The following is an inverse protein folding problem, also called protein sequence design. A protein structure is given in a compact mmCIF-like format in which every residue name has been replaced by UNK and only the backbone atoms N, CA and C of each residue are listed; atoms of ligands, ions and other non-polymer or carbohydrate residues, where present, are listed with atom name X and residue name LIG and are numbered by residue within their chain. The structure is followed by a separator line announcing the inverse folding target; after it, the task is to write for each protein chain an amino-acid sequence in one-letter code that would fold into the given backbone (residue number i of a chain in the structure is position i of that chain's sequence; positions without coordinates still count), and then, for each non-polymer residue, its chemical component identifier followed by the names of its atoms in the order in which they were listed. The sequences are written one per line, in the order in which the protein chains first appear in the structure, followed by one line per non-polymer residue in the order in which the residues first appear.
data_IF_847467671802
#
_entry.id   IF_847467671802
#
_cell.length_a   1.000
_cell.length_b   1.000
_cell.length_c   1.000
_cell.angle_alpha   90.00
_cell.angle_beta   90.00
_cell.angle_gamma   90.00
#
_symmetry.space_group_name_H-M   'P 1'
#
loop_
_entity.id
_entity.type
_entity.pdbx_description
1 polymer ?
#
# COMPACT_ATOMS: atom_id res chain seq x y z
N UNK A 1 -2.07 10.89 -24.38
CA UNK A 1 -3.04 10.26 -23.47
C UNK A 1 -3.42 9.24 -22.91
N UNK A 2 -4.28 8.24 -23.84
CA UNK A 2 -4.39 7.20 -23.40
C UNK A 2 -3.83 6.15 -22.86
N UNK A 3 -2.34 6.15 -23.26
CA UNK A 3 -1.19 5.39 -23.04
C UNK A 3 -0.69 5.70 -21.03
N UNK A 4 -0.97 7.08 -20.87
CA UNK A 4 -0.50 7.49 -19.89
C UNK A 4 -1.70 7.26 -18.55
N UNK A 5 -2.90 6.57 -19.10
CA UNK A 5 -4.14 6.76 -18.10
C UNK A 5 -3.88 5.35 -17.73
N UNK A 6 -3.66 4.43 -18.95
CA UNK A 6 -3.51 2.73 -18.79
C UNK A 6 -2.47 2.52 -17.84
N UNK A 7 -1.14 3.23 -18.15
CA UNK A 7 0.04 3.37 -17.02
C UNK A 7 -0.73 3.95 -15.67
N UNK A 8 -0.33 5.06 -15.35
CA UNK A 8 -1.29 4.74 -14.03
C UNK A 8 -2.41 4.03 -13.47
N UNK A 9 -3.35 3.31 -13.89
CA UNK A 9 -3.92 2.67 -13.45
C UNK A 9 -3.45 1.23 -13.73
N UNK A 10 -2.58 0.73 -14.40
CA UNK A 10 -1.86 -0.73 -14.13
C UNK A 10 -1.66 -1.14 -13.01
N UNK A 11 -1.27 -0.89 -11.79
CA UNK A 11 -1.41 -1.24 -10.48
C UNK A 11 -2.74 -1.94 -10.11
N UNK A 12 -3.79 -1.78 -10.39
CA UNK A 12 -4.91 -2.23 -10.49
C UNK A 12 -5.02 -4.32 -10.94
N UNK A 13 -4.58 -3.80 -12.13
CA UNK A 13 -4.56 -4.92 -13.12
C UNK A 13 -3.39 -6.12 -11.71
N UNK A 14 -1.92 -5.53 -11.40
CA UNK A 14 -1.38 -7.00 -10.31
C UNK A 14 -2.37 -6.96 -9.31
N UNK A 15 -3.04 -5.98 -8.60
CA UNK A 15 -4.12 -5.91 -7.57
C UNK A 15 -5.06 -7.25 -8.37
N UNK A 16 -5.84 -7.22 -9.41
CA UNK A 16 -6.55 -8.15 -10.17
C UNK A 16 -5.81 -9.75 -9.93
N UNK A 17 -4.49 -9.82 -10.49
CA UNK A 17 -3.75 -11.12 -10.50
C UNK A 17 -3.56 -11.46 -8.90
N UNK A 18 -2.90 -10.74 -7.73
CA UNK A 18 -2.28 -11.28 -6.62
C UNK A 18 -3.52 -11.64 -5.53
N UNK A 19 -4.77 -11.03 -5.62
CA UNK A 19 -5.96 -11.28 -4.58
C UNK A 19 -6.38 -12.43 -4.39
N UNK A 20 -6.37 -13.25 -3.76
CA UNK A 20 -7.24 -14.63 -3.31
C UNK A 20 -8.59 -13.83 -3.84
N UNK A 21 -9.03 -14.13 -5.06
CA UNK A 21 -10.70 -13.83 -5.32
C UNK A 21 -11.33 -15.53 -5.21
N UNK A 22 -11.09 -16.10 -4.24
CA UNK A 22 -11.64 -17.31 -3.72
C UNK A 22 -12.60 -17.06 -2.29
N UNK A 23 -12.22 -16.15 -1.60
CA UNK A 23 -13.13 -15.72 -0.70
C UNK A 23 -14.54 -15.48 -0.31
N UNK A 24 -14.58 -14.35 -1.72
CA UNK A 24 -16.04 -13.77 -2.62
C UNK A 24 -16.40 -14.60 -3.79
N UNK A 25 -18.01 -15.30 -3.09
CA UNK A 25 -18.65 -16.10 -4.00
C UNK A 25 -19.33 -15.30 -5.00
N UNK A 26 -19.68 -14.29 -4.82
CA UNK A 26 -21.04 -13.53 -5.41
C UNK A 26 -20.01 -12.60 -6.47
N UNK A 27 -20.35 -12.95 -7.65
CA UNK A 27 -19.41 -11.90 -9.23
C UNK A 27 -19.62 -11.16 -8.65
N UNK A 28 -20.32 -10.32 -8.50
CA UNK A 28 -20.29 -8.93 -8.02
C UNK A 28 -19.70 -8.25 -7.17
N UNK A 29 -19.94 -8.82 -6.06
CA UNK A 29 -18.88 -8.10 -4.77
C UNK A 29 -17.70 -8.60 -5.54
N UNK A 30 -17.24 -9.55 -5.99
CA UNK A 30 -15.85 -9.62 -6.79
C UNK A 30 -15.50 -8.85 -7.85
N UNK A 31 -16.30 -8.33 -8.66
CA UNK A 31 -16.17 -7.14 -9.36
C UNK A 31 -15.45 -5.57 -8.65
N UNK A 32 -16.52 -5.43 -7.80
CA UNK A 32 -16.34 -4.35 -6.71
C UNK A 32 -15.38 -4.18 -5.76
N UNK A 33 -14.86 -5.90 -5.54
CA UNK A 33 -13.47 -5.55 -4.45
C UNK A 33 -12.47 -5.18 -5.47
N UNK A 34 -12.28 -5.71 -6.41
CA UNK A 34 -11.57 -5.63 -7.57
C UNK A 34 -10.95 -4.36 -8.20
N UNK A 35 -12.21 -3.39 -8.33
CA UNK A 35 -12.28 -1.85 -8.42
C UNK A 35 -11.55 -1.11 -7.30
N UNK A 36 -12.26 -1.47 -6.20
CA UNK A 36 -12.09 -0.68 -4.65
C UNK A 36 -10.97 -1.31 -4.01
N UNK A 37 -10.06 -1.73 -4.51
CA UNK A 37 -8.65 -2.06 -4.09
C UNK A 37 -7.94 -0.84 -4.30
N UNK A 38 -7.11 -0.23 -2.49
CA UNK A 38 -6.15 0.22 -2.79
C UNK A 38 -5.02 -0.71 -1.89
N UNK A 39 -3.98 0.39 -2.08
CA UNK A 39 -2.86 -0.45 -1.33
C UNK A 39 -2.89 -0.32 -0.27
N UNK A 40 -3.35 0.21 0.58
CA UNK A 40 -3.58 -0.08 1.80
C UNK A 40 -4.36 -0.72 2.31
N UNK A 41 -5.73 -1.05 1.62
CA UNK A 41 -7.02 -2.16 1.73
C UNK A 41 -5.93 -3.68 1.40
N UNK A 42 -5.76 -3.41 0.85
CA UNK A 42 -4.13 -4.74 0.24
C UNK A 42 -3.25 -4.84 1.14
N UNK A 43 -2.75 -4.21 2.18
CA UNK A 43 -1.40 -4.23 2.62
C UNK A 43 -1.94 -4.72 4.16
N UNK A 44 -3.58 -4.19 4.79
CA UNK A 44 -3.68 -4.30 6.09
C UNK A 44 -4.47 -6.16 6.10
N UNK A 45 -4.99 -5.97 4.78
CA UNK A 45 -5.47 -7.39 4.67
C UNK A 45 -4.29 -8.87 4.31
N UNK A 46 -3.46 -8.42 3.57
CA UNK A 46 -2.29 -9.05 3.82
C UNK A 46 -1.71 -9.64 5.16
N UNK A 47 -1.70 -8.72 6.00
CA UNK A 47 -0.99 -8.51 6.86
C UNK A 47 -2.06 -9.38 8.36
N UNK A 48 -3.23 -9.91 8.25
CA UNK A 48 -4.15 -10.80 8.58
C UNK A 48 -3.99 -11.79 8.07
N UNK A 49 -3.72 -12.84 9.00
CA UNK A 49 -3.99 -14.18 9.05
C UNK A 49 -5.10 -15.02 8.40
N UNK A 50 -4.77 -16.17 7.64
CA UNK A 50 -5.88 -16.20 6.00
C UNK A 50 -6.71 -17.33 7.23
N UNK A 51 -7.30 -17.23 8.43
CA UNK A 51 -8.25 -17.73 9.20
C UNK A 51 -8.93 -16.92 9.37
N UNK A 52 -8.70 -15.12 9.49
CA UNK A 52 -9.12 -13.99 9.93
C UNK A 52 -9.56 -13.24 8.48
N UNK A 53 -9.36 -13.93 7.22
CA UNK A 53 -9.81 -13.10 6.11
C UNK A 53 -10.90 -13.48 6.07
N UNK A 54 -11.74 -12.60 5.82
CA UNK A 54 -13.47 -12.56 5.60
C UNK A 54 -14.02 -11.53 4.53
N UNK A 55 -14.64 -12.13 3.79
CA UNK A 55 -15.34 -11.29 2.62
C UNK A 55 -16.32 -9.84 2.96
N UNK A 56 -16.97 -9.98 4.36
CA UNK A 56 -17.47 -8.91 4.87
C UNK A 56 -16.31 -7.57 5.45
N UNK A 57 -15.54 -7.94 5.78
CA UNK A 57 -14.69 -7.55 6.52
C UNK A 57 -14.07 -6.53 5.64
N UNK A 58 -13.31 -7.35 4.33
CA UNK A 58 -12.58 -6.93 2.97
C UNK A 58 -13.87 -5.57 2.97
N UNK A 59 -15.00 -6.08 2.26
CA UNK A 59 -16.11 -5.17 1.60
C UNK A 59 -16.23 -3.84 3.08
N UNK A 60 -16.60 -4.43 3.94
CA UNK A 60 -16.65 -3.46 4.99
C UNK A 60 -15.64 -2.42 5.03
N UNK A 61 -14.15 -2.77 5.01
CA UNK A 61 -13.23 -1.87 4.49
C UNK A 61 -12.56 -0.89 3.75
N UNK A 62 -13.73 -1.32 2.30
CA UNK A 62 -13.00 -0.82 1.16
C UNK A 62 -14.47 0.43 1.09
N UNK A 63 -15.85 -0.10 1.32
CA UNK A 63 -16.54 1.13 1.92
C UNK A 63 -16.34 2.22 2.51
N UNK A 64 -15.49 1.58 3.59
CA UNK A 64 -15.09 2.80 4.64
C UNK A 64 -14.35 3.41 4.20
N UNK A 65 -13.21 2.93 3.13
CA UNK A 65 -11.97 4.19 2.30
C UNK A 65 -12.53 4.89 1.45
N UNK A 66 -13.79 4.45 0.90
CA UNK A 66 -14.44 4.94 0.06
C UNK A 66 -15.47 6.28 0.73
N UNK A 67 -16.04 5.73 1.60
CA UNK A 67 -16.79 7.12 2.24
C UNK A 67 -15.77 8.13 3.21
N UNK A 68 -14.58 7.96 3.54
CA UNK A 68 -13.56 8.54 4.11
C UNK A 68 -13.20 9.42 2.72
N UNK A 69 -12.84 8.65 1.62
CA UNK A 69 -12.31 9.56 0.79
C UNK A 69 -13.34 10.65 0.35
N UNK A 70 -14.61 10.04 -0.37
CA UNK A 70 -16.03 11.03 -0.49
C UNK A 70 -16.23 11.98 0.31
N UNK A 71 -16.32 12.05 1.52
CA UNK A 71 -16.82 12.44 2.63
C UNK A 71 -15.67 13.15 2.56
N UNK A 72 -14.27 13.44 2.79
CA UNK A 72 -12.68 14.16 3.22
C UNK A 72 -13.23 15.36 1.85
N UNK A 73 -13.08 14.76 0.55
CA UNK A 73 -13.17 15.52 -0.56
C UNK A 73 -14.15 16.62 -0.52
N UNK A 74 -15.64 16.08 -0.29
CA UNK A 74 -16.98 16.92 -0.29
C UNK A 74 -16.47 17.98 1.23
N UNK A 75 -16.02 17.36 2.26
CA UNK A 75 -15.89 18.27 3.49
C UNK A 75 -14.81 19.47 2.49
N UNK A 76 -14.03 18.81 2.15
CA UNK A 76 -12.99 19.84 1.96
C UNK A 76 -13.68 20.68 0.97
N UNK A 77 -14.66 20.79 -0.44
CA UNK A 77 -14.93 21.53 -1.23
C UNK A 77 -15.56 22.92 -0.50
N UNK A 78 -16.59 22.17 0.51
CA UNK A 78 -17.58 23.25 1.33
C UNK A 78 -16.75 24.15 2.20
N UNK A 79 -15.53 23.36 2.46
CA UNK A 79 -14.48 24.52 3.48
C UNK A 79 -13.59 25.43 2.59
N UNK A 80 -13.11 24.41 1.30
CA UNK A 80 -12.66 25.21 0.12
C UNK A 80 -13.12 26.61 -0.53
N UNK A 81 -14.53 26.69 -0.55
CA UNK A 81 -15.79 27.03 -0.85
C UNK A 81 -15.70 28.94 0.03
N UNK A 82 -16.06 28.29 1.06
CA UNK A 82 -16.01 29.11 2.47
C UNK A 82 -14.86 30.00 2.45
N UNK A 83 -13.55 29.68 1.94
CA UNK A 83 -12.14 30.83 1.99
C UNK A 83 -12.28 31.66 0.15
N UNK A 84 -11.87 33.00 1.16
CA UNK A 84 -12.12 33.93 0.41
C UNK A 84 -11.25 34.32 -0.45
N UNK A 85 -10.02 33.36 -0.81
CA UNK A 85 -9.09 33.54 -1.20
C UNK A 85 -8.33 32.16 -1.67
N UNK A 86 -7.63 32.06 -2.48
CA UNK A 86 -6.82 31.09 -2.55
C UNK A 86 -5.36 30.96 -1.38
N UNK A 87 -5.52 29.18 -1.06
CA UNK A 87 -5.00 28.84 0.14
C UNK A 87 -3.26 28.72 -0.21
N UNK A 88 -2.87 30.07 -0.18
CA UNK A 88 -1.28 30.12 -0.49
C UNK A 88 -0.66 28.71 0.60
N UNK A 89 0.15 27.64 -0.21
CA UNK A 89 0.60 26.52 0.76
C UNK A 89 0.10 25.36 0.71
N UNK A 90 -0.86 25.20 -0.01
CA UNK A 90 -1.44 23.56 -0.03
C UNK A 90 -0.44 23.32 -0.65
N UNK A 91 0.23 23.29 -1.67
CA UNK A 91 1.24 22.47 -2.13
C UNK A 91 2.65 22.12 -1.42
N UNK A 92 2.85 22.94 -0.16
CA UNK A 92 3.51 22.24 0.94
C UNK A 92 2.99 21.41 1.40
N UNK A 93 1.37 21.31 1.74
CA UNK A 93 0.93 20.00 2.75
C UNK A 93 1.19 18.38 1.41
N UNK A 94 1.34 18.65 0.07
CA UNK A 94 1.04 17.50 -0.47
C UNK A 94 2.57 16.89 -0.46
N UNK A 95 3.71 18.39 -0.57
CA UNK A 95 5.11 17.72 -0.34
C UNK A 95 5.75 17.46 1.07
N UNK A 96 4.87 17.85 2.20
CA UNK A 96 5.09 17.22 3.58
C UNK A 96 5.04 15.63 3.45
N UNK A 97 3.53 15.37 2.88
CA UNK A 97 3.27 13.83 2.37
C UNK A 97 4.07 12.96 2.06
N UNK A 98 4.06 13.55 1.00
CA UNK A 98 5.20 12.72 0.12
C UNK A 98 7.10 12.50 0.90
N UNK A 99 6.61 13.65 1.72
CA UNK A 99 8.17 13.90 2.91
C UNK A 99 8.47 12.28 4.22
N UNK A 100 7.16 12.75 4.60
CA UNK A 100 7.00 12.02 5.64
C UNK A 100 6.60 10.07 5.24
N UNK A 101 5.94 10.17 4.14
CA UNK A 101 5.86 8.33 3.10
C UNK A 101 7.00 8.57 3.40
N UNK A 102 7.76 9.30 2.68
CA UNK A 102 9.46 8.60 2.33
C UNK A 102 10.48 8.13 3.92
N UNK A 103 9.87 9.11 4.38
CA UNK A 103 10.65 9.06 5.40
C UNK A 103 10.75 7.64 6.57
N UNK A 104 9.02 7.25 6.43
CA UNK A 104 8.42 5.62 6.96
C UNK A 104 9.28 4.96 6.21
N UNK A 105 8.83 4.71 5.14
CA UNK A 105 9.80 3.72 4.54
C UNK A 105 11.21 3.73 4.67
N UNK A 106 12.12 4.87 4.92
CA UNK A 106 13.83 4.52 5.64
C UNK A 106 13.69 4.25 6.83
N UNK A 107 12.06 4.43 7.85
CA UNK A 107 12.44 3.65 9.18
C UNK A 107 12.23 2.70 8.98
N UNK A 108 11.77 1.43 8.08
CA UNK A 108 11.43 0.62 8.04
C UNK A 108 12.06 -0.56 8.46
N UNK A 109 13.41 -0.51 7.82
CA UNK A 109 15.04 -1.06 7.66
C UNK A 109 14.59 -2.13 7.04
N UNK A 110 13.74 -3.15 6.98
CA UNK A 110 13.57 -3.78 5.70
C UNK A 110 13.33 -3.43 4.10
N UNK A 111 12.98 -2.54 4.27
CA UNK A 111 12.47 -1.44 2.73
C UNK A 111 13.47 -0.69 2.46
N UNK A 112 14.96 -0.59 2.89
CA UNK A 112 16.08 0.32 2.34
C UNK A 112 16.25 -0.41 1.21
N UNK A 113 16.77 -1.68 0.87
CA UNK A 113 17.20 -1.73 0.06
C UNK A 113 16.26 -1.50 -1.56
N UNK A 114 14.74 -2.24 -1.53
CA UNK A 114 13.66 -1.23 -2.38
C UNK A 114 13.44 -0.09 -2.94
N UNK A 115 13.80 0.90 -1.44
CA UNK A 115 13.85 2.18 -1.30
C UNK A 115 14.93 3.04 -2.35
N UNK A 116 16.71 2.46 -2.47
CA UNK A 116 17.60 2.47 -3.17
C UNK A 116 17.18 2.30 -4.53
N UNK A 117 17.01 1.27 -4.69
CA UNK A 117 16.14 0.64 -6.25
C UNK A 117 15.58 1.44 -6.92
N UNK A 118 14.37 1.66 -6.05
CA UNK A 118 13.72 2.72 -7.02
C UNK A 118 13.84 3.85 -7.04
N UNK A 119 15.38 4.56 -6.15
CA UNK A 119 15.69 6.00 -6.52
C UNK A 119 16.82 5.78 -7.75
N UNK A 120 17.74 4.74 -7.50
CA UNK A 120 18.09 4.44 -9.05
C UNK A 120 17.68 4.20 -10.14
N UNK A 121 16.40 3.66 -10.04
CA UNK A 121 15.72 3.17 -11.21
C UNK A 121 15.13 4.40 -11.79
N UNK A 122 14.69 5.30 -11.13
CA UNK A 122 13.92 6.99 -11.29
C UNK A 122 14.71 7.86 -11.93
N UNK A 123 16.14 7.44 -11.10
CA UNK A 123 17.52 8.26 -11.69
C UNK A 123 17.97 8.43 -13.13
N UNK A 124 17.84 7.11 -13.29
CA UNK A 124 18.64 6.31 -14.78
C UNK A 124 16.90 6.61 -15.73
N UNK A 125 15.93 6.27 -15.38
CA UNK A 125 15.05 6.63 -16.07
C UNK A 125 14.85 8.24 -16.60
N UNK A 126 14.92 8.77 -15.71
CA UNK A 126 14.96 10.72 -15.80
C UNK A 126 16.14 11.01 -16.89
N UNK A 127 17.65 10.12 -17.35
CA UNK A 127 18.27 10.58 -18.07
C UNK A 127 18.30 9.71 -19.10
N UNK A 128 17.72 8.74 -19.47
CA UNK A 128 17.14 7.35 -20.80
C UNK A 128 16.09 8.21 -21.43
N UNK A 129 14.91 8.30 -20.44
CA UNK A 129 13.61 8.33 -21.14
C UNK A 129 13.17 9.48 -20.58
N UNK A 130 13.21 11.00 -20.77
CA UNK A 130 12.14 12.27 -19.90
C UNK A 130 10.57 12.29 -20.22
N UNK A 131 10.34 11.94 -21.63
CA UNK A 131 9.17 11.86 -21.89
C UNK A 131 8.49 10.55 -21.21
N UNK A 132 9.03 9.35 -20.83
CA UNK A 132 8.57 8.14 -20.49
C UNK A 132 9.32 7.82 -19.29
N UNK A 133 9.83 8.47 -18.39
CA UNK A 133 10.32 8.48 -17.40
C UNK A 133 9.92 7.71 -16.23
N UNK A 134 8.40 7.61 -15.35
CA UNK A 134 7.86 7.45 -15.33
C UNK A 134 7.84 5.82 -15.28
N UNK A 135 7.53 5.49 -16.67
CA UNK A 135 7.38 3.63 -16.93
C UNK A 135 8.84 3.07 -17.15
N UNK A 136 9.37 4.11 -17.57
CA UNK A 136 11.26 3.30 -17.62
C UNK A 136 11.67 2.88 -16.35
N UNK A 137 11.67 3.86 -15.13
CA UNK A 137 11.72 3.76 -14.02
C UNK A 137 10.98 2.67 -13.59
N UNK A 138 9.71 2.31 -13.70
CA UNK A 138 8.79 1.04 -12.82
C UNK A 138 9.24 -0.42 -13.69
N UNK A 139 9.50 -0.31 -14.98
CA UNK A 139 9.99 -1.38 -15.90
C UNK A 139 11.61 -1.86 -15.11
N UNK A 140 12.33 -0.65 -14.88
CA UNK A 140 13.77 -1.12 -14.50
C UNK A 140 13.99 -1.58 -12.83
N UNK A 141 12.82 -0.92 -12.00
CA UNK A 141 12.57 -1.13 -10.99
C UNK A 141 12.13 -2.64 -10.42
N UNK A 142 11.01 -3.02 -11.39
CA UNK A 142 10.34 -4.01 -11.34
C UNK A 142 11.60 -5.70 -11.66
N UNK A 143 12.21 -5.45 -12.96
CA UNK A 143 13.18 -5.99 -13.43
C UNK A 143 14.41 -6.08 -11.90
N UNK A 144 14.81 -5.13 -11.73
CA UNK A 144 15.93 -5.37 -11.17
C UNK A 144 15.41 -6.18 -9.36
N UNK A 145 14.03 -6.01 -9.39
CA UNK A 145 13.63 -6.81 -8.02
C UNK A 145 13.50 -8.39 -8.21
N UNK A 146 13.00 -8.98 -9.62
CA UNK A 146 12.78 -9.89 -9.81
C UNK A 146 14.20 -10.94 -10.29
N UNK A 147 15.45 -9.62 -10.39
CA UNK A 147 16.93 -9.93 -10.73
C UNK A 147 17.60 -10.68 -9.65
N UNK A 148 17.31 -9.94 -7.88
CA UNK A 148 17.61 -9.86 -6.77
C UNK A 148 17.29 -11.32 -6.68
N UNK A 149 17.89 -12.24 -5.64
CA UNK A 149 17.93 -13.19 -5.45
C UNK A 149 16.93 -13.39 -4.01
N UNK A 150 15.28 -13.74 -4.25
CA UNK A 150 14.45 -13.57 -2.87
C UNK A 150 15.16 -14.21 -1.59
N UNK A 151 15.61 -12.98 -0.79
CA UNK A 151 15.84 -13.71 0.73
C UNK A 151 14.57 -13.71 1.51
N UNK A 152 14.81 -14.97 2.38
CA UNK A 152 13.52 -14.79 2.66
C UNK A 152 13.32 -13.95 3.56
N UNK A 153 12.17 -13.08 3.46
CA UNK A 153 11.79 -12.59 4.51
C UNK A 153 11.91 -13.18 5.63
N UNK A 154 12.92 -12.78 6.75
CA UNK A 154 13.25 -13.33 7.95
C UNK A 154 11.41 -12.52 8.63
N UNK A 155 11.13 -14.01 8.51
CA UNK A 155 9.76 -14.08 9.79
C UNK A 155 10.16 -13.56 10.99
N UNK A 156 9.51 -12.76 11.15
CA UNK A 156 9.47 -11.98 12.51
C UNK A 156 9.12 -13.04 13.67
N UNK A 157 9.86 -13.62 13.95
CA UNK A 157 9.59 -14.85 15.05
C UNK A 157 8.70 -14.45 16.35
N UNK A 158 8.22 -15.22 16.67
CA UNK A 158 7.05 -14.80 17.73
C UNK A 158 7.40 -13.93 18.40
N UNK A 159 6.92 -13.17 19.07
CA UNK A 159 7.01 -12.32 19.90
C UNK A 159 7.87 -13.31 21.65
N UNK A 160 9.10 -12.54 21.87
CA UNK A 160 9.34 -13.26 23.06
C UNK A 160 8.29 -13.71 24.19
N UNK A 161 7.44 -12.28 24.30
CA UNK A 161 6.36 -12.35 25.57
C UNK A 161 5.65 -13.55 25.39
N UNK A 162 5.30 -14.29 24.50
CA UNK A 162 4.06 -15.41 24.32
C UNK A 162 5.20 -17.40 24.94
N UNK A 163 6.37 -16.76 24.62
CA UNK A 163 7.10 -17.99 25.61
C UNK A 163 6.97 -17.41 26.84
N UNK A 164 7.69 -16.65 27.36
CA UNK A 164 7.56 -16.04 29.20
C UNK A 164 6.18 -16.24 29.41
N UNK A 165 4.90 -15.71 28.90
CA UNK A 165 3.98 -15.89 29.44
C UNK A 165 3.10 -17.48 29.71
N UNK A 166 3.90 -18.28 28.79
CA UNK A 166 3.65 -19.93 28.85
C UNK A 166 4.66 -20.10 29.90
N UNK A 167 5.57 -19.99 30.32
CA UNK A 167 6.72 -20.16 31.11
C UNK A 167 6.05 -19.81 32.57
N UNK A 168 5.64 -18.61 32.82
CA UNK A 168 5.13 -18.47 33.97
C UNK A 168 3.67 -18.91 34.65
N UNK A 169 2.79 -18.82 33.40
CA UNK A 169 1.42 -19.97 33.91
C UNK A 169 2.04 -21.35 33.75
N UNK A 170 2.48 -22.19 33.33
CA UNK A 170 3.25 -23.49 33.67
C UNK A 170 3.99 -23.49 35.09
N UNK A 171 4.51 -22.63 35.91
CA UNK A 171 5.25 -22.26 37.01
C UNK A 171 3.97 -22.02 38.38
N UNK A 172 2.87 -21.76 38.03
CA UNK A 172 2.28 -21.12 38.55
C UNK A 172 0.66 -22.57 39.01
N UNK A 173 1.30 -23.17 37.86
CA UNK A 173 0.58 -24.32 38.12
C UNK A 173 0.87 -25.95 38.83
N UNK A 174 2.25 -25.76 38.87
CA UNK A 174 3.40 -26.79 40.12
C UNK A 174 3.23 -26.49 41.12
N UNK A 175 2.46 -24.90 41.68
CA UNK A 175 2.59 -24.66 42.90
C UNK A 175 1.77 -24.60 43.63
#
# INVERSE_FOLDING_TARGET
MAGTVLMVNFRHVFYAFSFPLHLVRHPVAKAYAVYAMIDEVYAVNASLDEHERSAPRLLAMQIACEVYWVGGGLTGVVLGTALPAPVKGLEFAQCALFTVLTLDAFRSRQEILPVLLAGASVTVALVLTPGAAMFTALLLFVGLLLLLPRRPLRSSGGTPIAVTARRAAEETADA
#
